data_IF_533686146788
#
_entry.id   IF_533686146788
#
_cell.length_a   1.000
_cell.length_b   1.000
_cell.length_c   1.000
_cell.angle_alpha   90.00
_cell.angle_beta   90.00
_cell.angle_gamma   90.00
#
_symmetry.space_group_name_H-M   'P 1'
#
loop_
_entity.id
_entity.type
_entity.pdbx_description
1 polymer ?
#
# COMPACT_ATOMS: atom_id res chain seq x y z
N UNK A 1 6.88 -8.95 6.62
CA UNK A 1 7.49 -9.49 4.92
C UNK A 1 6.02 -9.16 4.43
N UNK A 2 6.08 -9.01 3.04
CA UNK A 2 4.85 -8.75 2.27
C UNK A 2 4.80 -10.13 1.80
N UNK A 3 3.66 -10.60 1.08
CA UNK A 3 3.52 -11.89 0.45
C UNK A 3 2.44 -12.01 -0.76
N UNK A 4 2.32 -12.67 -1.69
CA UNK A 4 1.47 -12.68 -2.68
C UNK A 4 1.55 -14.09 -3.34
N UNK A 5 0.29 -13.85 -4.32
CA UNK A 5 0.18 -15.34 -5.11
C UNK A 5 -0.61 -14.84 -6.48
N UNK A 6 0.27 -15.04 -7.32
CA UNK A 6 -0.51 -14.42 -8.35
C UNK A 6 -1.18 -16.09 -9.09
N UNK A 7 -2.82 -15.56 -9.70
CA UNK A 7 -3.74 -16.48 -9.98
C UNK A 7 -3.28 -17.01 -11.46
N UNK A 8 -3.49 -18.55 -11.44
CA UNK A 8 -2.91 -18.77 -12.66
C UNK A 8 -3.90 -18.48 -14.04
N UNK A 9 -2.72 -17.90 -15.16
CA UNK A 9 -3.71 -17.13 -16.24
C UNK A 9 -4.48 -17.67 -17.07
N UNK A 10 -4.67 -19.16 -16.88
CA UNK A 10 -5.81 -19.65 -17.47
C UNK A 10 -7.26 -19.55 -16.32
N UNK A 11 -6.82 -18.99 -15.43
CA UNK A 11 -7.81 -18.10 -14.11
C UNK A 11 -8.67 -16.78 -13.87
N UNK A 12 -7.31 -16.29 -14.95
CA UNK A 12 -7.72 -14.46 -14.74
C UNK A 12 -8.95 -14.82 -15.50
N UNK A 13 -9.70 -13.86 -15.08
CA UNK A 13 -11.01 -13.09 -15.61
C UNK A 13 -10.67 -11.62 -16.58
N UNK A 14 -11.45 -11.81 -17.75
CA UNK A 14 -10.27 -11.16 -18.79
C UNK A 14 -11.67 -9.53 -18.08
N UNK A 15 -11.52 -8.46 -18.88
CA UNK A 15 -12.38 -7.18 -18.35
C UNK A 15 -13.12 -7.12 -19.69
N UNK A 16 -14.07 -7.20 -19.14
CA UNK A 16 -15.67 -6.54 -20.16
C UNK A 16 -16.40 -7.62 -20.55
N UNK A 17 -17.53 -7.09 -21.21
CA UNK A 17 -18.09 -8.43 -21.15
C UNK A 17 -18.40 -9.09 -22.66
N UNK A 18 -18.94 -8.03 -23.93
CA UNK A 18 -18.66 -8.35 -25.37
C UNK A 18 -17.49 -7.91 -26.10
N UNK A 19 -16.34 -7.57 -25.06
CA UNK A 19 -15.10 -7.54 -25.64
C UNK A 19 -14.19 -7.43 -24.50
N UNK A 20 -13.96 -9.14 -24.38
CA UNK A 20 -12.91 -9.55 -23.20
C UNK A 20 -11.69 -8.61 -23.46
N UNK A 21 -11.06 -8.25 -22.11
CA UNK A 21 -9.73 -7.63 -22.55
C UNK A 21 -8.86 -7.82 -21.28
N UNK A 22 -7.62 -7.83 -21.42
CA UNK A 22 -6.71 -7.82 -20.53
C UNK A 22 -5.54 -7.33 -21.22
N UNK A 23 -4.62 -6.84 -20.07
CA UNK A 23 -3.82 -5.81 -19.77
C UNK A 23 -2.66 -5.91 -18.90
N UNK A 24 -1.67 -5.06 -18.80
CA UNK A 24 -0.60 -5.70 -17.49
C UNK A 24 -1.18 -5.47 -16.42
N UNK A 25 -2.17 -4.78 -16.02
CA UNK A 25 -2.81 -4.68 -14.22
C UNK A 25 -3.57 -5.99 -13.84
N UNK A 26 -4.75 -5.87 -15.49
CA UNK A 26 -5.49 -7.42 -15.25
C UNK A 26 -4.63 -8.51 -15.13
N UNK A 27 -3.21 -8.41 -15.75
CA UNK A 27 -2.61 -10.08 -15.52
C UNK A 27 -2.14 -10.35 -14.32
N UNK A 28 -1.95 -9.19 -13.15
CA UNK A 28 -1.74 -9.20 -11.43
C UNK A 28 -2.44 -9.59 -11.05
N UNK A 29 -3.55 -10.18 -11.23
CA UNK A 29 -5.00 -10.41 -10.53
C UNK A 29 -4.07 -11.70 -9.51
N UNK A 30 -4.39 -12.59 -8.43
CA UNK A 30 -4.12 -12.66 -7.15
C UNK A 30 -4.71 -12.61 -5.82
N UNK A 31 -3.84 -13.34 -5.28
CA UNK A 31 -3.95 -12.73 -3.55
C UNK A 31 -2.73 -12.42 -3.03
N UNK A 32 -2.81 -11.46 -1.78
CA UNK A 32 -1.46 -10.95 -1.07
C UNK A 32 -1.86 -10.87 0.40
N UNK A 33 -1.05 -10.79 1.58
CA UNK A 33 -1.39 -10.48 2.96
C UNK A 33 0.12 -10.10 3.68
N UNK A 34 0.05 -9.96 4.47
CA UNK A 34 1.42 -8.74 5.37
C UNK A 34 1.52 -9.29 6.82
N UNK A 35 3.11 -10.60 6.51
CA UNK A 35 3.61 -11.06 7.87
C UNK A 35 4.11 -9.69 8.50
N UNK A 36 3.53 -9.63 10.10
CA UNK A 36 4.47 -8.55 10.87
C UNK A 36 4.42 -9.13 12.14
N UNK A 37 5.30 -9.47 12.61
CA UNK A 37 5.49 -9.96 14.03
C UNK A 37 4.85 -11.67 14.07
N UNK A 38 4.33 -12.03 14.95
CA UNK A 38 3.44 -12.88 15.17
C UNK A 38 1.75 -13.12 14.29
N UNK A 39 1.61 -11.71 13.49
CA UNK A 39 0.51 -11.16 13.11
C UNK A 39 0.45 -11.50 11.22
N UNK A 40 -0.30 -12.45 10.81
CA UNK A 40 -1.14 -11.93 9.45
C UNK A 40 -1.72 -11.16 9.08
N UNK A 41 -1.60 -9.86 8.19
CA UNK A 41 -2.57 -9.11 8.62
C UNK A 41 -3.24 -9.08 6.89
N UNK A 42 -4.27 -8.20 6.81
CA UNK A 42 -5.49 -8.57 5.52
C UNK A 42 -5.67 -10.49 5.26
N UNK A 43 -5.74 -10.82 6.39
CA UNK A 43 -6.25 -12.32 6.01
C UNK A 43 -7.66 -11.92 6.71
N UNK A 44 -8.84 -12.72 5.75
CA UNK A 44 -10.28 -12.71 5.97
C UNK A 44 -10.76 -13.99 7.08
N UNK A 45 -12.01 -13.76 7.89
CA UNK A 45 -12.22 -14.32 8.58
C UNK A 45 -13.37 -15.25 7.91
N UNK A 46 -13.29 -15.35 6.70
CA UNK A 46 -14.04 -16.37 6.13
C UNK A 46 -14.02 -17.44 5.53
N UNK A 47 -14.48 -18.34 4.64
CA UNK A 47 -14.16 -20.06 4.12
C UNK A 47 -13.28 -19.26 2.96
N UNK A 48 -12.73 -18.39 2.16
CA UNK A 48 -12.35 -18.10 1.51
C UNK A 48 -10.97 -19.20 1.53
N UNK A 49 -10.94 -19.68 0.08
CA UNK A 49 -9.51 -20.26 0.07
C UNK A 49 -8.74 -20.16 -1.43
N UNK A 50 -7.75 -19.04 -0.67
CA UNK A 50 -6.70 -18.69 -0.19
C UNK A 50 -7.63 -17.25 1.03
N UNK A 51 -7.39 -17.42 1.92
CA UNK A 51 -8.07 -16.63 3.22
C UNK A 51 -7.32 -15.65 2.95
N UNK A 52 -7.28 -14.45 1.96
CA UNK A 52 -6.27 -13.35 1.75
C UNK A 52 -7.24 -12.64 0.69
N UNK A 53 -6.51 -11.15 1.01
CA UNK A 53 -7.00 -10.48 -0.23
C UNK A 53 -7.24 -10.95 -1.50
N UNK A 54 -8.14 -10.88 -1.93
CA UNK A 54 -8.26 -11.31 -3.64
C UNK A 54 -8.71 -10.40 -4.51
N UNK A 55 -7.22 -9.81 -4.86
CA UNK A 55 -7.50 -8.43 -5.81
C UNK A 55 -6.06 -8.23 -6.44
N UNK A 56 -6.11 -6.95 -7.60
CA UNK A 56 -4.83 -7.27 -8.26
C UNK A 56 -3.50 -6.65 -7.74
N UNK A 57 -2.66 -7.84 -7.44
CA UNK A 57 -1.11 -7.46 -6.73
C UNK A 57 -0.36 -6.41 -6.83
N UNK A 58 -0.63 -5.72 -8.28
CA UNK A 58 -0.68 -4.55 -8.40
C UNK A 58 -0.56 -3.33 -7.91
N UNK A 59 -2.42 -3.28 -7.37
CA UNK A 59 -2.72 -2.32 -6.56
C UNK A 59 -1.94 -1.81 -5.39
N UNK A 60 -1.61 -3.27 -4.55
CA UNK A 60 -0.88 -3.01 -3.52
C UNK A 60 0.66 -2.18 -3.70
N UNK A 61 1.54 -2.92 -4.92
CA UNK A 61 2.57 -2.34 -5.28
C UNK A 61 2.76 -1.30 -5.96
N UNK A 62 1.81 -0.74 -6.15
CA UNK A 62 1.48 0.73 -6.55
C UNK A 62 1.34 1.66 -4.95
N UNK A 63 0.62 1.05 -4.46
CA UNK A 63 0.40 1.96 -3.26
C UNK A 63 1.37 1.76 -2.24
N UNK A 64 2.07 0.70 -2.41
CA UNK A 64 3.17 0.98 -1.40
C UNK A 64 4.69 1.72 -2.07
N UNK A 65 4.90 1.66 -3.48
CA UNK A 65 5.92 2.45 -3.89
C UNK A 65 5.49 4.09 -4.13
N UNK A 66 4.27 4.28 -4.03
CA UNK A 66 3.41 5.96 -3.58
C UNK A 66 4.08 6.19 -2.21
N UNK A 67 3.83 5.71 -1.18
CA UNK A 67 3.85 5.73 0.09
C UNK A 67 5.67 5.84 0.57
N UNK A 68 6.25 4.78 0.36
CA UNK A 68 7.36 4.72 0.55
C UNK A 68 8.29 5.63 0.83
N UNK A 69 8.50 7.15 -0.14
CA UNK A 69 9.53 7.95 0.67
C UNK A 69 8.80 8.80 1.94
N UNK A 70 8.08 8.51 1.74
CA UNK A 70 6.92 9.58 3.16
C UNK A 70 6.86 8.50 4.17
N UNK A 71 6.73 7.39 4.02
CA UNK A 71 6.90 6.49 5.78
C UNK A 71 7.99 6.63 5.79
N UNK A 72 9.23 6.54 5.00
CA UNK A 72 11.19 6.73 5.49
C UNK A 72 11.57 8.31 5.94
N UNK A 73 10.69 9.28 5.74
CA UNK A 73 11.34 10.45 6.35
C UNK A 73 10.93 10.01 7.96
N UNK A 74 11.67 10.36 8.74
CA UNK A 74 11.65 9.96 10.15
C UNK A 74 10.57 11.70 10.77
N UNK A 75 9.91 11.07 11.23
CA UNK A 75 8.88 11.81 12.35
C UNK A 75 9.64 12.66 13.19
N UNK A 76 9.29 14.16 13.67
CA UNK A 76 10.18 14.18 14.94
C UNK A 76 9.62 13.77 16.24
N UNK A 77 9.97 13.75 17.04
CA UNK A 77 9.97 13.02 18.38
C UNK A 77 8.64 13.82 19.06
N UNK A 78 8.86 15.03 19.12
CA UNK A 78 7.37 15.40 19.76
C UNK A 78 5.76 15.50 19.19
N UNK A 79 6.20 14.65 17.89
CA UNK A 79 4.46 15.09 16.52
C UNK A 79 4.22 13.49 17.05
N UNK A 80 5.01 12.36 17.23
CA UNK A 80 4.88 11.12 17.38
C UNK A 80 3.58 10.29 17.62
N UNK A 81 3.27 11.49 19.24
CA UNK A 81 2.16 11.23 19.65
C UNK A 81 1.21 11.39 18.74
N UNK A 82 1.02 13.15 18.44
CA UNK A 82 0.16 13.19 17.69
C UNK A 82 -0.47 12.13 16.16
N UNK A 83 0.86 11.52 15.87
CA UNK A 83 0.90 10.55 14.49
C UNK A 83 0.29 9.32 15.07
N UNK A 84 0.38 8.84 15.80
CA UNK A 84 -0.05 7.57 16.67
C UNK A 84 -1.83 7.47 16.84
N UNK A 85 -2.16 8.79 17.06
CA UNK A 85 -3.17 9.35 17.35
C UNK A 85 -4.28 9.30 16.23
N UNK A 86 -5.32 9.57 16.55
CA UNK A 86 -6.69 10.03 15.58
C UNK A 86 -6.18 11.29 15.23
N UNK A 87 -6.81 12.32 13.99
CA UNK A 87 -7.16 13.14 14.12
C UNK A 87 -8.50 13.55 13.90
N UNK A 88 -9.75 14.80 14.63
CA UNK A 88 -10.75 14.77 14.47
C UNK A 88 -11.02 14.50 12.90
N UNK A 89 -12.04 14.29 12.68
CA UNK A 89 -13.11 14.46 11.23
C UNK A 89 -12.96 16.07 11.42
N UNK A 90 -12.78 16.59 10.18
CA UNK A 90 -13.13 17.85 9.30
C UNK A 90 -14.33 18.20 10.16
N UNK A 91 -14.15 19.52 10.08
CA UNK A 91 -14.84 20.65 11.57
C UNK A 91 -15.70 21.53 10.19
N UNK A 92 -16.38 22.09 10.17
CA UNK A 92 -16.91 23.55 9.41
C UNK A 92 -16.48 24.71 9.48
N UNK A 93 -14.97 24.60 10.18
CA UNK A 93 -14.17 25.87 10.70
C UNK A 93 -13.05 26.36 8.87
N UNK A 94 -12.95 27.35 9.21
CA UNK A 94 -11.42 27.32 8.17
C UNK A 94 -10.71 27.00 8.54
N UNK A 95 -10.13 26.25 7.31
CA UNK A 95 -8.92 25.38 7.30
C UNK A 95 -7.41 26.57 7.29
N UNK A 96 -6.26 26.54 7.84
CA UNK A 96 -5.39 27.08 7.66
C UNK A 96 -4.58 26.79 6.83
N UNK A 97 -3.83 26.78 6.18
CA UNK A 97 -2.56 25.58 5.67
C UNK A 97 -2.06 24.55 6.72
N UNK A 98 -2.04 25.12 7.99
CA UNK A 98 -1.23 24.52 9.10
C UNK A 98 -2.31 23.24 9.08
N UNK A 99 -3.56 23.59 9.66
CA UNK A 99 -4.41 22.55 9.77
C UNK A 99 -4.50 21.27 8.64
N UNK A 100 -4.48 21.99 6.98
CA UNK A 100 -4.70 21.17 5.99
C UNK A 100 -3.69 20.30 6.33
N UNK A 101 -2.04 20.98 6.50
CA UNK A 101 -0.92 20.18 6.21
C UNK A 101 -0.70 19.08 7.29
N UNK A 102 -1.48 19.07 8.70
CA UNK A 102 -1.40 18.00 9.32
C UNK A 102 -2.28 16.74 9.19
N UNK A 103 -3.47 17.27 8.42
CA UNK A 103 -4.04 16.78 7.98
C UNK A 103 -3.53 15.76 6.77
N UNK A 104 -2.82 16.43 5.91
CA UNK A 104 -2.56 15.86 4.38
C UNK A 104 -1.47 15.04 5.04
N UNK A 105 -0.78 15.03 6.13
CA UNK A 105 0.04 14.51 6.71
C UNK A 105 -0.38 13.33 6.70
N UNK A 106 -1.45 13.25 7.18
CA UNK A 106 -2.03 12.01 8.16
C UNK A 106 -2.62 11.32 6.75
N UNK A 107 -3.29 11.79 6.33
CA UNK A 107 -3.76 11.10 4.82
C UNK A 107 -2.28 10.40 4.26
N UNK A 108 -1.75 10.71 4.04
CA UNK A 108 -0.54 10.20 3.00
C UNK A 108 0.17 9.18 3.70
N UNK A 109 0.07 8.87 4.90
CA UNK A 109 0.47 7.82 5.51
C UNK A 109 -0.48 6.04 5.39
N UNK A 110 -1.33 6.00 5.28
CA UNK A 110 -2.34 5.13 5.02
C UNK A 110 -1.85 4.45 3.55
N UNK A 111 -1.80 3.24 3.84
CA UNK A 111 -2.04 2.44 2.53
C UNK A 111 -3.48 2.18 2.41
N UNK A 112 -3.69 2.73 0.78
CA UNK A 112 -4.56 2.89 0.35
C UNK A 112 -5.49 1.27 -0.14
N UNK A 113 -6.51 1.08 0.75
CA UNK A 113 -7.16 -0.28 0.79
C UNK A 113 -8.92 0.00 0.37
N UNK A 114 -9.18 1.12 -0.12
CA UNK A 114 -10.19 1.67 -0.21
C UNK A 114 -11.03 0.94 -1.75
N UNK A 115 -10.38 -0.01 -2.43
CA UNK A 115 -10.98 -1.11 -3.31
C UNK A 115 -11.27 -2.06 -2.77
N UNK A 116 -11.38 -2.62 -1.09
CA UNK A 116 -11.32 -3.70 -0.16
C UNK A 116 -12.66 -3.21 0.50
N UNK A 117 -13.70 -4.25 0.42
CA UNK A 117 -15.35 -4.27 1.08
C UNK A 117 -14.78 -4.52 2.46
N UNK A 118 -15.28 -3.33 3.55
CA UNK A 118 -14.69 -2.99 4.54
C UNK A 118 -13.35 -2.84 4.86
N UNK A 119 -12.62 -2.38 4.28
CA UNK A 119 -11.02 -1.64 4.39
C UNK A 119 -10.66 -1.64 5.48
N UNK A 120 -9.20 -2.44 6.17
CA UNK A 120 -8.95 -2.11 7.45
C UNK A 120 -8.25 -1.12 7.20
N UNK A 121 -7.47 -0.54 8.24
CA UNK A 121 -6.67 1.01 8.39
C UNK A 121 -5.06 0.25 8.27
N UNK A 122 -4.14 0.81 7.74
CA UNK A 122 -2.75 0.31 8.03
C UNK A 122 -2.11 1.56 7.54
N UNK A 123 -1.18 2.23 8.77
CA UNK A 123 -0.27 3.33 8.65
C UNK A 123 0.84 2.81 9.05
N UNK A 124 1.82 3.24 8.28
CA UNK A 124 3.18 3.66 8.67
C UNK A 124 3.93 4.69 9.10
N UNK A 125 4.75 4.80 10.14
CA UNK A 125 5.54 5.94 10.09
C UNK A 125 7.15 5.71 10.65
N UNK A 126 7.90 6.74 10.32
CA UNK A 126 9.39 6.24 11.29
C UNK A 126 9.91 6.94 11.87
N UNK A 127 10.85 6.17 13.29
CA UNK A 127 11.28 7.47 14.01
C UNK A 127 12.51 6.74 14.32
N UNK A 128 13.44 8.11 14.91
CA UNK A 128 14.60 7.54 15.09
C UNK A 128 15.11 7.60 16.50
N UNK A 129 14.60 8.43 17.39
CA UNK A 129 15.03 8.90 18.15
C UNK A 129 15.26 7.64 19.64
N UNK A 130 14.71 6.16 19.22
CA UNK A 130 14.90 5.48 20.20
C UNK A 130 15.12 3.95 18.74
N UNK A 131 16.05 4.35 18.45
CA UNK A 131 15.87 3.29 17.33
C UNK A 131 15.63 3.61 16.42
N UNK A 132 16.23 3.65 14.89
CA UNK A 132 15.67 3.40 13.73
C UNK A 132 14.71 2.77 13.25
N UNK A 133 13.25 2.52 13.20
CA UNK A 133 12.39 1.89 13.27
C UNK A 133 11.33 2.79 12.68
N UNK A 134 10.49 1.83 11.61
CA UNK A 134 9.06 1.79 10.91
C UNK A 134 7.86 1.17 12.05
N UNK A 135 7.41 2.26 12.26
CA UNK A 135 5.92 1.65 12.99
C UNK A 135 5.15 1.07 11.87
N UNK A 136 4.22 0.03 12.19
CA UNK A 136 3.39 -0.05 11.42
C UNK A 136 1.99 0.02 12.64
N UNK A 137 0.66 0.90 12.12
CA UNK A 137 -0.51 1.00 13.31
C UNK A 137 -1.32 0.55 12.13
N UNK A 138 -2.00 -0.63 12.26
CA UNK A 138 -3.22 -1.64 12.10
C UNK A 138 -4.29 -1.63 12.86
N UNK A 139 -5.00 -1.05 12.24
CA UNK A 139 -7.20 -1.26 13.43
C UNK A 139 -7.49 -2.48 11.89
N UNK A 140 -8.16 -3.05 13.01
CA UNK A 140 -9.14 -3.92 11.99
C UNK A 140 -10.09 -3.62 11.61
N UNK A 141 -10.88 -4.31 10.56
CA UNK A 141 -12.11 -4.22 10.17
C UNK A 141 -12.69 -5.29 10.28
N UNK A 142 -14.33 -4.98 10.12
CA UNK A 142 -15.25 -6.48 10.31
C UNK A 142 -14.98 -7.12 9.06
N UNK A 143 -14.75 -8.57 9.01
CA UNK A 143 -14.28 -9.57 8.08
C UNK A 143 -12.60 -9.87 7.52
N UNK A 144 -12.18 -9.11 8.59
CA UNK A 144 -10.40 -9.67 8.77
C UNK A 144 -10.30 -10.23 10.00
N UNK A 145 -8.89 -11.16 10.30
CA UNK A 145 -8.62 -11.51 11.05
C UNK A 145 -7.88 -11.06 11.95
N UNK A 146 -6.68 -11.48 13.08
CA UNK A 146 -6.14 -10.99 13.90
C UNK A 146 -6.28 -9.89 14.71
N UNK A 147 -5.70 -9.06 15.76
CA UNK A 147 -6.33 -8.25 16.90
C UNK A 147 -7.07 -6.83 16.12
N UNK A 148 -7.75 -6.33 16.91
CA UNK A 148 -8.68 -5.14 16.53
C UNK A 148 -7.38 -4.02 16.65
N UNK A 149 -6.56 -4.00 17.58
CA UNK A 149 -5.50 -2.86 16.66
C UNK A 149 -4.08 -3.28 17.46
N UNK A 150 -2.88 -3.15 16.14
CA UNK A 150 -1.72 -3.70 16.73
C UNK A 150 -0.90 -2.44 16.04
N UNK A 151 0.24 -2.38 16.98
CA UNK A 151 1.33 -1.47 16.57
C UNK A 151 2.55 -2.34 16.73
N UNK A 152 3.07 -2.94 15.11
CA UNK A 152 4.48 -3.07 15.36
C UNK A 152 5.53 -2.24 15.38
N UNK A 153 6.72 -1.92 15.58
CA UNK A 153 8.04 -1.96 15.55
C UNK A 153 8.97 -2.62 14.68
N UNK A 154 9.25 -2.49 13.45
CA UNK A 154 10.44 -2.93 12.48
C UNK A 154 11.61 -1.92 12.45
N UNK A 155 13.00 -3.01 12.43
CA UNK A 155 14.37 -2.16 12.14
C UNK A 155 13.77 -1.48 10.56
N UNK A 156 14.04 0.08 10.22
CA UNK A 156 13.64 0.54 8.96
C UNK A 156 14.27 -0.13 7.60
N UNK A 157 15.48 -0.78 8.28
CA UNK A 157 16.06 -1.41 7.00
C UNK A 157 15.57 -3.09 6.49
N UNK A 158 15.00 -3.61 7.69
CA UNK A 158 14.08 -4.87 7.33
C UNK A 158 12.87 -4.44 6.55
N UNK A 159 12.17 -3.11 7.13
CA UNK A 159 11.04 -2.91 5.91
C UNK A 159 10.94 -2.63 5.00
N UNK A 160 12.57 -1.65 4.63
CA UNK A 160 12.90 -1.48 3.40
C UNK A 160 13.64 -2.47 2.33
N UNK A 161 14.04 -3.80 3.24
CA UNK A 161 14.54 -5.11 2.48
C UNK A 161 13.15 -5.80 2.17
N UNK A 162 12.30 -6.04 3.03
CA UNK A 162 10.59 -6.56 2.92
C UNK A 162 10.47 -5.89 1.28
N UNK A 163 10.14 -4.55 1.40
CA UNK A 163 9.40 -4.02 0.15
C UNK A 163 10.66 -4.12 -0.89
N UNK A 164 11.97 -4.01 -0.88
CA UNK A 164 11.97 -4.08 -2.28
C UNK A 164 12.42 -6.00 -2.66
N UNK A 165 12.22 -6.86 -1.81
CA UNK A 165 12.30 -8.11 -2.08
C UNK A 165 10.75 -8.29 -2.65
N UNK A 166 9.45 -7.84 -1.94
CA UNK A 166 8.53 -7.56 -3.01
C UNK A 166 8.31 -7.54 -4.19
N UNK A 167 9.00 -6.08 -4.41
CA UNK A 167 9.10 -5.28 -5.48
C UNK A 167 9.76 -6.24 -6.57
N UNK A 168 10.91 -6.60 -6.26
CA UNK A 168 12.01 -7.63 -7.51
C UNK A 168 10.94 -9.00 -7.55
N UNK A 169 9.91 -9.42 -7.10
CA UNK A 169 9.87 -11.19 -6.44
C UNK A 169 8.77 -10.71 -7.82
N UNK A 170 7.10 -9.49 -7.12
CA UNK A 170 6.37 -9.36 -8.01
C UNK A 170 6.64 -9.39 -9.74
N UNK A 171 7.97 -8.01 -9.75
CA UNK A 171 8.00 -7.74 -11.34
C UNK A 171 8.65 -8.98 -11.97
N UNK A 172 9.87 -9.85 -11.33
CA UNK A 172 9.51 -11.21 -11.81
C UNK A 172 8.76 -11.93 -12.02
N UNK A 173 7.90 -12.20 -11.64
CA UNK A 173 6.67 -12.90 -11.67
C UNK A 173 6.04 -12.30 -12.58
N UNK A 174 5.84 -11.10 -12.70
CA UNK A 174 4.92 -10.09 -13.99
C UNK A 174 5.99 -10.66 -15.44
N UNK A 175 7.39 -10.41 -15.22
CA UNK A 175 7.92 -10.72 -16.58
C UNK A 175 7.84 -12.26 -17.06
N UNK A 176 7.81 -13.37 -16.10
CA UNK A 176 7.75 -14.18 -16.45
C UNK A 176 6.16 -14.31 -16.94
N UNK A 177 4.97 -14.43 -16.80
CA UNK A 177 3.57 -13.88 -17.37
C UNK A 177 3.22 -13.25 -18.19
N UNK A 178 4.49 -12.23 -18.28
CA UNK A 178 4.46 -11.35 -19.87
C UNK A 178 4.30 -12.30 -20.78
N UNK A 179 6.36 -12.65 -20.49
CA UNK A 179 6.43 -13.30 -21.59
C UNK A 179 5.60 -15.00 -22.08
N UNK A 180 5.05 -15.57 -20.96
CA UNK A 180 4.28 -16.37 -21.73
C UNK A 180 3.09 -16.10 -22.40
N UNK A 181 2.43 -15.02 -22.01
CA UNK A 181 1.05 -14.25 -23.03
C UNK A 181 1.34 -14.34 -24.40
N UNK A 182 2.79 -13.39 -24.54
CA UNK A 182 3.89 -13.06 -25.58
C UNK A 182 3.85 -14.29 -26.91
N UNK A 183 4.58 -15.40 -26.04
CA UNK A 183 4.78 -16.65 -26.08
C UNK A 183 4.07 -17.11 -26.94
N UNK A 184 2.89 -17.08 -26.20
CA UNK A 184 1.33 -18.13 -26.80
C UNK A 184 0.62 -17.13 -27.90
N UNK A 185 0.74 -15.93 -28.02
CA UNK A 185 0.58 -14.91 -29.09
C UNK A 185 -1.03 -14.05 -28.51
N UNK A 186 -0.90 -14.13 -27.00
CA UNK A 186 -2.27 -13.52 -26.62
C UNK A 186 -2.54 -14.66 -25.69
N UNK A 187 -4.12 -14.71 -25.30
CA UNK A 187 -4.87 -15.30 -24.12
C UNK A 187 -5.96 -15.67 -25.45
N UNK A 188 -6.16 -17.05 -26.03
CA UNK A 188 -7.73 -17.49 -26.51
C UNK A 188 -8.55 -16.53 -26.24
N UNK A 189 -9.68 -16.18 -27.31
CA UNK A 189 -10.68 -15.28 -27.28
C UNK A 189 -10.87 -13.43 -26.47
N UNK A 190 -9.46 -13.62 -26.45
CA UNK A 190 -9.09 -12.19 -25.45
C UNK A 190 -8.54 -11.14 -26.22
N UNK A 191 -8.95 -10.22 -26.15
CA UNK A 191 -7.97 -8.92 -26.81
C UNK A 191 -7.35 -8.37 -26.08
N UNK A 192 -5.70 -8.33 -26.01
CA UNK A 192 -4.43 -7.92 -25.77
C UNK A 192 -3.43 -7.48 -26.45
N UNK A 193 -3.03 -6.18 -26.51
CA UNK A 193 -2.41 -5.29 -27.28
C UNK A 193 -0.45 -5.64 -26.95
N UNK A 194 -0.33 -6.73 -26.99
CA UNK A 194 1.38 -6.97 -26.99
C UNK A 194 2.28 -6.68 -27.10
N UNK A 195 2.52 -5.40 -27.53
CA UNK A 195 3.28 -4.48 -27.78
C UNK A 195 3.43 -3.18 -26.79
N UNK A 196 1.64 -2.88 -26.85
CA UNK A 196 1.62 -1.96 -25.35
C UNK A 196 1.66 -2.94 -23.78
N UNK A 197 1.92 -4.34 -23.87
CA UNK A 197 1.87 -5.02 -22.60
C UNK A 197 3.57 -5.07 -22.08
N UNK A 198 4.59 -5.55 -23.54
CA UNK A 198 5.54 -5.09 -23.39
C UNK A 198 6.28 -4.09 -23.03
N UNK A 199 5.70 -2.51 -23.08
CA UNK A 199 5.94 -1.09 -23.16
C UNK A 199 5.80 -0.84 -21.49
N UNK A 200 4.47 -1.17 -21.27
CA UNK A 200 4.24 -1.19 -20.17
C UNK A 200 4.94 -1.75 -19.39
N UNK A 201 5.40 -2.86 -19.16
CA UNK A 201 6.41 -3.54 -17.96
C UNK A 201 7.62 -2.73 -18.29
N UNK A 202 8.26 -2.78 -19.19
CA UNK A 202 9.44 -2.62 -19.27
C UNK A 202 9.20 -0.87 -18.64
N UNK A 203 8.34 -0.12 -18.84
CA UNK A 203 8.03 1.11 -18.19
C UNK A 203 8.36 0.68 -16.48
N UNK A 204 7.78 -0.64 -16.12
CA UNK A 204 7.19 -0.42 -14.46
C UNK A 204 8.57 -1.05 -13.74
N UNK A 205 9.11 -1.66 -14.39
CA UNK A 205 10.70 -2.10 -13.80
C UNK A 205 11.78 -1.06 -13.54
N UNK A 206 11.52 0.26 -14.52
CA UNK A 206 12.30 1.28 -14.51
C UNK A 206 12.57 1.82 -13.30
N UNK A 207 13.77 2.08 -12.59
CA UNK A 207 13.83 2.29 -11.41
C UNK A 207 12.97 3.93 -11.32
N UNK A 208 11.96 3.96 -9.82
CA UNK A 208 11.48 5.27 -9.57
C UNK A 208 12.90 5.89 -9.17
N UNK A 209 12.92 7.37 -9.62
CA UNK A 209 13.84 8.44 -8.87
C UNK A 209 13.64 8.27 -7.49
N UNK A 210 14.77 8.22 -6.64
CA UNK A 210 14.14 8.31 -4.98
C UNK A 210 13.79 9.77 -5.04
N UNK A 211 12.44 10.15 -4.72
CA UNK A 211 11.73 11.14 -4.19
C UNK A 211 12.34 10.99 -2.71
N UNK A 212 12.57 12.44 -2.10
CA UNK A 212 12.99 12.79 -1.04
C UNK A 212 11.22 13.25 -0.68
N UNK A 213 11.09 12.68 0.55
CA UNK A 213 9.74 13.36 0.95
C UNK A 213 9.84 14.69 1.48
N UNK A 214 8.93 15.42 1.64
CA UNK A 214 9.18 16.95 1.68
C UNK A 214 8.69 17.86 2.95
N UNK A 215 8.08 16.97 3.73
CA UNK A 215 7.35 17.48 4.75
C UNK A 215 7.72 18.62 5.55
N UNK A 216 6.89 19.52 5.57
CA UNK A 216 6.78 21.21 6.25
C UNK A 216 6.71 20.63 7.57
N UNK A 217 7.60 20.41 8.64
CA UNK A 217 8.05 20.02 9.79
C UNK A 217 7.16 21.13 10.69
N UNK A 218 7.71 22.01 10.37
CA UNK A 218 7.26 23.25 10.85
C UNK A 218 5.92 23.87 10.64
N UNK A 219 5.22 23.35 9.74
CA UNK A 219 3.54 23.80 9.05
C UNK A 219 3.19 22.92 9.89
N UNK A 220 3.23 21.26 9.87
CA UNK A 220 2.59 20.34 10.07
C UNK A 220 2.45 20.69 11.87
N UNK A 221 3.47 21.05 12.77
CA UNK A 221 3.87 21.00 14.04
C UNK A 221 2.73 22.27 14.08
N UNK A 222 2.55 23.53 13.60
CA UNK A 222 1.81 24.94 13.88
C UNK A 222 0.12 23.92 13.48
N UNK A 223 -0.14 23.27 12.27
CA UNK A 223 -1.33 22.83 12.69
C UNK A 223 -1.57 21.58 13.59
N UNK A 224 -0.76 21.02 14.07
CA UNK A 224 -0.87 19.84 15.28
C UNK A 224 -1.24 20.91 16.69
N UNK A 225 -0.48 22.14 16.80
CA UNK A 225 -1.01 23.36 18.21
C UNK A 225 -2.41 23.70 17.95
N UNK A 226 -2.92 24.16 16.62
CA UNK A 226 -3.72 24.84 16.65
C UNK A 226 -5.29 23.87 16.53
N UNK A 227 -4.67 22.22 15.97
CA UNK A 227 -6.18 21.35 16.63
C UNK A 227 -6.32 20.97 17.86
N UNK A 228 -5.09 20.94 18.89
CA UNK A 228 -4.75 20.62 20.16
C UNK A 228 -5.65 21.99 20.81
N UNK A 229 -5.57 22.73 20.19
CA UNK A 229 -6.57 24.17 21.00
C UNK A 229 -7.43 23.66 20.72
N UNK A 230 -8.33 23.46 19.53
CA UNK A 230 -9.46 23.17 19.27
C UNK A 230 -10.12 22.12 20.15
N UNK A 231 -9.38 21.34 20.36
CA UNK A 231 -9.98 19.89 21.78
C UNK A 231 -10.15 20.39 23.45
N UNK A 232 -9.50 21.84 23.77
CA UNK A 232 -9.20 22.48 24.87
C UNK A 232 -10.17 23.23 25.52
#
# INVERSE_FOLDING_TARGET
MIRFRLRPLDRIEPWGDETPKLHWFGLSDGWYWLEAGSHELLRYTGPDDPPYVDYYVARLWEDLREILPTVLEPVPADLVTFIADDVPPWGDDEITDAVLAAYSWHGEHWLNLGYLSSAPRLRFWRTTDDGDTVTLDWRRSPGFTGPATARIAVPTEDFRAAVREFDDAFLAAMAERVREVVAAGGVPGVEIDLDRLRREHRTRVAPVPERSARTDWELVRAGVRELRQRRA
#
